data_IF_452118836332
#
_entry.id   IF_452118836332
#
_cell.length_a   1.000
_cell.length_b   1.000
_cell.length_c   1.000
_cell.angle_alpha   90.00
_cell.angle_beta   90.00
_cell.angle_gamma   90.00
#
_symmetry.space_group_name_H-M   'P 1'
#
loop_
_entity.id
_entity.type
_entity.pdbx_description
1 polymer ?
#
# COMPACT_ATOMS: atom_id res chain seq x y z
N UNK A 1 16.89 5.05 -4.63
CA UNK A 1 16.74 5.10 -6.05
C UNK A 1 17.02 6.03 -6.48
N UNK A 2 17.06 7.59 -6.55
CA UNK A 2 17.90 8.51 -6.73
C UNK A 2 19.60 7.99 -6.93
N UNK A 3 19.94 7.68 -6.37
CA UNK A 3 21.71 7.47 -6.51
C UNK A 3 22.12 6.14 -7.35
N UNK A 4 20.94 5.36 -7.44
CA UNK A 4 21.46 4.20 -8.14
C UNK A 4 21.26 4.66 -10.27
N UNK A 5 19.97 5.71 -9.64
CA UNK A 5 19.82 6.14 -11.40
C UNK A 5 20.91 7.00 -11.85
N UNK A 6 21.72 7.79 -11.20
CA UNK A 6 22.47 8.62 -11.59
C UNK A 6 24.00 7.84 -12.21
N UNK A 7 23.98 6.64 -11.66
CA UNK A 7 24.79 5.25 -12.18
C UNK A 7 24.47 4.94 -13.57
N UNK A 8 23.24 4.96 -13.82
CA UNK A 8 22.07 3.71 -15.15
C UNK A 8 22.45 4.92 -16.55
N UNK A 9 22.57 6.52 -16.34
CA UNK A 9 22.41 7.13 -17.36
C UNK A 9 21.49 8.08 -17.53
N UNK A 10 21.38 9.44 -16.53
CA UNK A 10 20.99 10.31 -16.21
C UNK A 10 19.63 10.93 -17.71
N UNK A 11 20.20 10.44 -18.40
CA UNK A 11 19.58 11.08 -20.20
C UNK A 11 18.06 10.19 -20.02
N UNK A 12 17.69 8.93 -19.72
CA UNK A 12 16.43 8.47 -19.54
C UNK A 12 15.58 8.43 -17.97
N UNK A 13 14.50 9.12 -18.35
CA UNK A 13 13.53 9.54 -17.12
C UNK A 13 12.88 8.28 -16.80
N UNK A 14 13.02 7.35 -17.58
CA UNK A 14 12.42 5.94 -17.21
C UNK A 14 12.24 5.20 -16.00
N UNK A 15 12.97 5.39 -15.04
CA UNK A 15 13.94 4.98 -13.39
C UNK A 15 12.61 5.83 -12.74
N UNK A 16 12.39 7.28 -13.03
CA UNK A 16 11.47 7.85 -12.14
C UNK A 16 10.25 8.16 -12.23
N UNK A 17 9.64 7.60 -13.44
CA UNK A 17 8.55 7.31 -14.00
C UNK A 17 7.71 5.91 -12.75
N UNK A 18 8.97 4.92 -13.15
CA UNK A 18 8.84 3.70 -12.50
C UNK A 18 8.12 3.97 -10.58
N UNK A 19 9.00 4.67 -10.66
CA UNK A 19 9.14 4.71 -9.05
C UNK A 19 7.70 5.76 -8.81
N UNK A 20 7.65 6.82 -9.63
CA UNK A 20 6.20 7.19 -9.01
C UNK A 20 4.80 6.35 -9.43
N UNK A 21 4.90 5.50 -10.15
CA UNK A 21 3.48 4.42 -10.41
C UNK A 21 3.65 3.17 -9.01
N UNK A 22 4.81 2.99 -8.72
CA UNK A 22 5.02 2.06 -7.90
C UNK A 22 4.48 2.99 -5.95
N UNK A 23 4.82 4.26 -5.71
CA UNK A 23 4.65 5.19 -5.21
C UNK A 23 3.27 5.45 -5.01
N UNK A 24 2.29 5.56 -6.40
CA UNK A 24 0.71 5.68 -6.71
C UNK A 24 -0.11 4.31 -5.75
N UNK A 25 0.43 3.34 -6.49
CA UNK A 25 0.00 1.66 -5.78
C UNK A 25 0.32 1.58 -4.39
N UNK A 26 1.32 1.78 -4.16
CA UNK A 26 1.68 1.93 -2.44
C UNK A 26 0.88 2.02 -1.70
N UNK A 27 0.60 3.95 -2.00
CA UNK A 27 -0.58 4.61 -1.35
C UNK A 27 -1.65 3.78 -1.36
N UNK A 28 -2.39 3.74 -2.35
CA UNK A 28 -3.68 3.08 -2.94
C UNK A 28 -3.88 1.88 -2.08
N UNK A 29 -2.77 0.99 -1.98
CA UNK A 29 -3.02 -0.16 -0.72
C UNK A 29 -2.84 0.01 0.46
N UNK A 30 -2.34 1.26 1.31
CA UNK A 30 -2.35 1.48 2.19
C UNK A 30 -3.62 2.14 2.98
N UNK A 31 -4.00 2.89 1.62
CA UNK A 31 -5.30 3.42 1.73
C UNK A 31 -6.99 2.36 2.09
N UNK A 32 -6.20 1.44 1.01
CA UNK A 32 -7.56 0.18 1.12
C UNK A 32 -7.36 -0.29 2.42
N UNK A 33 -5.97 -0.93 3.18
CA UNK A 33 -5.96 -1.77 4.22
C UNK A 33 -6.83 -1.27 5.23
N UNK A 34 -6.38 0.79 5.32
CA UNK A 34 -7.06 1.38 6.58
C UNK A 34 -8.23 1.08 6.32
N UNK A 35 -8.90 1.74 5.28
CA UNK A 35 -10.31 1.73 5.18
C UNK A 35 -10.95 0.21 5.32
N UNK A 36 -10.48 -1.06 5.38
CA UNK A 36 -10.86 -2.35 5.86
C UNK A 36 -10.85 -2.31 6.77
N UNK A 37 -9.47 -2.06 7.92
CA UNK A 37 -9.57 -1.98 9.06
C UNK A 37 -10.55 -1.05 9.87
N UNK A 38 -10.74 -0.03 9.38
CA UNK A 38 -12.30 0.98 10.19
C UNK A 38 -12.97 0.49 9.73
N UNK A 39 -13.21 -0.20 8.74
CA UNK A 39 -15.04 -0.73 8.56
C UNK A 39 -15.44 -2.23 9.07
N UNK A 40 -13.94 -3.03 10.08
CA UNK A 40 -14.39 -4.06 10.65
C UNK A 40 -14.56 -3.11 11.92
N UNK A 41 -13.86 -2.28 12.28
CA UNK A 41 -13.76 -1.26 13.83
C UNK A 41 -14.82 -0.66 13.70
N UNK A 42 -15.62 -0.07 12.69
CA UNK A 42 -16.77 0.85 12.80
C UNK A 42 -18.30 -0.53 13.39
N UNK A 43 -17.85 -2.10 12.59
CA UNK A 43 -19.17 -3.12 12.93
C UNK A 43 -19.02 -3.62 14.21
N UNK A 44 -17.47 -3.41 14.52
CA UNK A 44 -17.55 -4.56 16.40
C UNK A 44 -16.59 -3.67 17.74
N UNK A 45 -16.88 -2.31 17.02
CA UNK A 45 -15.97 -1.49 18.17
C UNK A 45 -14.71 -1.56 18.42
N UNK A 46 -14.17 -2.97 18.10
CA UNK A 46 -12.75 -3.69 18.51
C UNK A 46 -11.80 -3.93 17.57
N UNK A 47 -10.06 -3.76 17.69
CA UNK A 47 -9.71 -3.80 16.63
C UNK A 47 -8.73 -6.07 16.86
N UNK A 48 -9.64 -6.40 17.22
CA UNK A 48 -9.40 -7.75 17.87
C UNK A 48 -9.10 -8.39 16.37
N UNK A 49 -8.60 -8.73 16.05
CA UNK A 49 -8.38 -9.56 14.36
C UNK A 49 -8.55 -10.89 14.50
N UNK A 50 -8.65 -11.52 15.98
CA UNK A 50 -9.00 -12.58 16.34
C UNK A 50 -10.47 -12.96 16.29
N UNK A 51 -11.47 -12.26 16.16
CA UNK A 51 -12.58 -12.05 15.97
C UNK A 51 -13.18 -11.78 14.62
N UNK A 52 -11.99 -11.64 13.19
CA UNK A 52 -12.50 -11.70 11.92
C UNK A 52 -12.98 -13.12 11.66
N UNK A 53 -13.66 -14.40 12.49
CA UNK A 53 -13.64 -15.53 12.09
C UNK A 53 -15.30 -15.58 11.47
N UNK A 54 -15.67 -15.25 10.41
CA UNK A 54 -16.65 -15.11 9.66
C UNK A 54 -17.19 -15.71 8.43
N UNK A 55 -16.38 -16.93 8.11
CA UNK A 55 -15.91 -18.30 7.13
C UNK A 55 -15.39 -19.22 7.57
N UNK A 56 -15.68 -19.92 8.56
CA UNK A 56 -15.39 -20.83 9.18
C UNK A 56 -16.87 -22.07 8.89
N UNK A 57 -16.74 -22.71 8.00
CA UNK A 57 -18.35 -23.58 8.31
C UNK A 57 -17.39 -24.89 9.24
#
# INVERSE_FOLDING_TARGET
IVAFWRHLGPTQVSGQMFAIIVFAVAAAEAAVGLALIISIYRRRGTVVVEDVRLLKW
#
